data_IF_655045283805
#
_entry.id   IF_655045283805
#
_cell.length_a   1.000
_cell.length_b   1.000
_cell.length_c   1.000
_cell.angle_alpha   90.00
_cell.angle_beta   90.00
_cell.angle_gamma   90.00
#
_symmetry.space_group_name_H-M   'P 1'
#
loop_
_entity.id
_entity.type
_entity.pdbx_description
1 polymer ?
#
# COMPACT_ATOMS: atom_id res chain seq x y z
N UNK A 1 4.11 4.85 13.46
CA UNK A 1 5.01 3.86 12.63
C UNK A 1 5.47 4.41 11.23
N UNK A 2 6.60 4.35 10.47
CA UNK A 2 7.39 4.69 9.67
C UNK A 2 6.94 4.24 8.46
N UNK A 3 7.42 5.04 7.40
CA UNK A 3 7.09 5.55 6.05
C UNK A 3 8.26 5.33 5.18
N UNK A 4 8.61 4.47 3.95
CA UNK A 4 9.16 4.70 3.60
C UNK A 4 9.98 6.24 3.46
N UNK A 5 11.56 6.34 3.57
CA UNK A 5 11.79 7.41 2.47
C UNK A 5 12.22 7.60 0.90
N UNK A 6 11.71 8.52 0.17
CA UNK A 6 11.75 9.01 -1.33
C UNK A 6 12.77 10.54 -1.25
N UNK A 7 13.27 10.19 -2.26
CA UNK A 7 14.27 11.50 -2.65
C UNK A 7 12.96 12.85 -3.00
N UNK A 8 13.52 13.92 -2.90
CA UNK A 8 12.81 15.55 -3.44
C UNK A 8 11.76 15.27 -4.29
N UNK A 9 12.15 14.67 -5.82
CA UNK A 9 11.82 14.75 -7.10
C UNK A 9 10.46 13.58 -6.93
N UNK A 10 10.61 12.36 -6.28
CA UNK A 10 9.28 11.80 -6.05
C UNK A 10 8.91 12.22 -4.71
N UNK A 11 8.81 12.95 -4.12
CA UNK A 11 8.17 13.66 -3.43
C UNK A 11 7.17 14.59 -3.73
N UNK A 12 7.85 15.56 -4.59
CA UNK A 12 7.50 16.74 -5.49
C UNK A 12 6.72 16.26 -6.63
N UNK A 13 6.72 14.87 -6.98
CA UNK A 13 6.02 14.13 -8.20
C UNK A 13 4.79 13.96 -7.12
N UNK A 14 4.75 13.15 -5.84
CA UNK A 14 3.81 12.74 -5.41
C UNK A 14 2.93 13.73 -4.76
N UNK A 15 3.00 14.93 -4.73
CA UNK A 15 2.31 16.53 -4.18
C UNK A 15 1.47 16.36 -5.48
N UNK A 16 1.75 16.07 -5.98
CA UNK A 16 1.12 16.95 -7.57
C UNK A 16 -0.62 15.56 -7.59
N UNK A 17 -0.17 14.66 -7.21
CA UNK A 17 -1.19 13.78 -7.74
C UNK A 17 -2.55 14.13 -6.50
N UNK A 18 -3.50 13.96 -6.60
CA UNK A 18 -4.56 14.21 -5.83
C UNK A 18 -5.23 12.70 -5.74
N UNK A 19 -6.46 12.78 -4.92
CA UNK A 19 -6.78 11.56 -4.30
C UNK A 19 -7.27 10.68 -5.29
N UNK A 20 -7.06 9.27 -5.05
CA UNK A 20 -7.95 8.41 -6.29
C UNK A 20 -6.89 8.24 -7.50
N UNK A 21 -5.97 9.30 -8.19
CA UNK A 21 -5.43 9.57 -9.14
C UNK A 21 -4.14 8.96 -9.08
N UNK A 22 -3.61 8.60 -9.81
CA UNK A 22 -2.16 8.10 -10.15
C UNK A 22 -1.03 9.15 -11.45
N UNK A 23 0.06 8.36 -11.51
CA UNK A 23 0.54 9.48 -12.72
C UNK A 23 0.41 9.54 -13.66
N UNK A 24 -0.60 8.69 -13.99
CA UNK A 24 -1.84 9.56 -15.40
C UNK A 24 -2.27 10.61 -15.79
N UNK A 25 -2.85 11.01 -14.30
CA UNK A 25 -3.14 12.93 -14.25
C UNK A 25 -1.83 14.07 -13.92
N UNK A 26 -0.27 13.51 -13.89
CA UNK A 26 0.46 14.22 -13.88
C UNK A 26 0.63 15.02 -15.11
N UNK A 27 1.09 16.26 -15.06
CA UNK A 27 1.22 17.65 -15.70
C UNK A 27 2.85 16.88 -16.47
N UNK A 28 2.72 17.16 -17.60
CA UNK A 28 3.73 16.48 -18.69
C UNK A 28 5.26 16.89 -17.87
N UNK A 29 5.74 17.48 -17.41
CA UNK A 29 6.98 17.64 -17.09
C UNK A 29 7.49 16.88 -16.00
N UNK A 30 6.50 16.22 -14.99
CA UNK A 30 6.63 15.43 -13.96
C UNK A 30 6.28 13.95 -14.74
N UNK A 31 5.79 13.63 -15.65
CA UNK A 31 5.64 12.52 -16.61
C UNK A 31 6.68 11.60 -16.54
N UNK A 32 5.74 10.21 -15.85
CA UNK A 32 6.98 9.07 -16.33
C UNK A 32 7.30 8.86 -17.88
N UNK A 33 8.86 8.20 -18.53
CA UNK A 33 8.93 8.06 -19.79
C UNK A 33 8.52 6.48 -20.22
N UNK A 34 8.01 5.77 -18.89
CA UNK A 34 7.38 4.82 -18.88
C UNK A 34 6.97 3.92 -17.32
N UNK A 35 6.62 2.91 -17.34
CA UNK A 35 6.19 1.88 -16.54
C UNK A 35 5.03 1.31 -16.51
N UNK A 36 4.25 0.94 -15.52
CA UNK A 36 3.16 0.48 -15.50
C UNK A 36 1.78 1.59 -15.67
N UNK A 37 0.48 1.23 -16.05
CA UNK A 37 -0.26 2.41 -16.20
C UNK A 37 -1.00 2.55 -15.11
N UNK A 38 -0.98 2.07 -13.42
CA UNK A 38 -1.47 2.24 -12.54
C UNK A 38 -0.47 2.78 -11.14
N UNK A 39 0.66 2.93 -11.32
CA UNK A 39 1.77 3.56 -10.86
C UNK A 39 1.44 4.65 -9.86
N UNK A 40 2.30 4.89 -8.79
CA UNK A 40 1.95 6.25 -8.32
C UNK A 40 0.42 6.41 -7.95
N UNK A 41 -0.40 5.70 -7.90
CA UNK A 41 -1.84 5.30 -7.12
C UNK A 41 -1.78 6.62 -5.56
N UNK A 42 -2.66 6.99 -5.60
CA UNK A 42 -3.07 7.75 -4.29
C UNK A 42 -4.37 7.06 -3.96
N UNK A 43 -4.35 6.41 -2.32
CA UNK A 43 -5.51 6.20 -2.28
C UNK A 43 -6.61 7.04 -1.92
N UNK A 44 -7.92 6.20 -1.63
CA UNK A 44 -9.42 7.04 -1.22
C UNK A 44 -9.19 7.04 0.21
N UNK A 45 -10.00 8.01 0.79
CA UNK A 45 -10.25 8.15 2.25
C UNK A 45 -11.21 7.17 2.08
N UNK A 46 -12.46 7.19 1.42
CA UNK A 46 -13.77 6.71 1.64
C UNK A 46 -13.94 5.33 0.45
N UNK A 47 -12.94 4.83 0.03
CA UNK A 47 -13.23 3.28 -0.55
C UNK A 47 -12.38 2.32 -0.14
N UNK A 48 -12.46 1.04 -0.63
CA UNK A 48 -11.41 0.36 -0.12
C UNK A 48 -10.14 0.51 -0.82
N UNK A 49 -9.05 0.05 -0.05
CA UNK A 49 -8.01 -0.19 -0.52
C UNK A 49 -7.37 -1.01 -1.75
N UNK A 50 -6.70 -0.48 -3.30
CA UNK A 50 -6.26 -2.03 -3.90
C UNK A 50 -5.71 -3.01 -3.15
N UNK A 51 -5.79 -4.03 -3.79
CA UNK A 51 -4.66 -5.43 -2.99
C UNK A 51 -3.32 -5.11 -2.83
N UNK A 52 -2.79 -5.25 -1.77
CA UNK A 52 -1.66 -5.08 -0.46
C UNK A 52 -0.88 -5.90 -1.30
N UNK A 53 0.09 -5.64 -1.94
CA UNK A 53 1.49 -6.64 -2.46
C UNK A 53 2.22 -6.73 -1.62
N UNK A 54 3.06 -7.12 -1.73
CA UNK A 54 4.86 -7.11 -1.02
C UNK A 54 5.45 -6.62 -1.62
N UNK A 55 5.38 -5.39 -2.31
CA UNK A 55 6.16 -4.15 -3.06
C UNK A 55 4.93 -3.04 -2.72
N UNK A 56 4.05 -2.98 -1.53
CA UNK A 56 3.17 -1.66 -1.21
C UNK A 56 3.97 -1.10 -0.94
N UNK A 57 5.54 -0.48 -0.63
CA UNK A 57 6.12 0.74 -0.07
C UNK A 57 6.93 0.93 -0.99
N UNK A 58 6.52 0.68 -2.33
CA UNK A 58 7.29 1.54 -3.39
C UNK A 58 6.08 2.05 -3.80
N UNK A 59 6.22 3.59 -4.62
CA UNK A 59 5.05 4.30 -4.98
C UNK A 59 5.47 4.16 -6.59
N UNK A 60 6.24 3.41 -6.80
CA UNK A 60 6.58 2.87 -8.67
C UNK A 60 6.26 1.12 -8.60
N UNK A 61 5.47 0.83 -7.72
CA UNK A 61 4.78 -0.71 -7.61
C UNK A 61 3.54 -0.23 -8.17
N UNK A 62 2.77 -0.86 -9.18
CA UNK A 62 1.45 -1.04 -9.79
C UNK A 62 0.25 -1.31 -8.46
N UNK A 63 -0.30 0.04 -8.27
CA UNK A 63 -1.40 0.20 -7.00
C UNK A 63 -1.35 1.27 -6.66
N UNK A 64 -2.43 1.85 -5.50
CA UNK A 64 -2.58 2.84 -4.93
C UNK A 64 -1.70 2.73 -3.84
N UNK A 65 -0.82 3.33 -3.41
CA UNK A 65 0.26 2.90 -2.34
C UNK A 65 0.50 4.04 -1.72
N UNK A 66 0.07 5.12 -2.03
CA UNK A 66 0.24 6.76 -1.51
C UNK A 66 -0.91 7.05 -0.22
N UNK A 67 -0.13 7.47 0.25
CA UNK A 67 -1.13 8.09 1.36
C UNK A 67 -2.68 8.80 1.10
N UNK A 68 -3.53 8.99 1.26
CA UNK A 68 -4.80 9.23 1.26
C UNK A 68 -4.45 11.10 1.25
N UNK A 69 -4.08 11.89 2.11
CA UNK A 69 -3.80 13.07 2.44
C UNK A 69 -2.39 13.56 2.51
N UNK A 70 -1.48 12.67 3.04
CA UNK A 70 0.38 12.76 2.81
C UNK A 70 1.13 12.79 1.71
N UNK A 71 1.94 13.10 1.83
CA UNK A 71 3.21 12.96 0.43
C UNK A 71 4.14 11.79 0.26
N UNK A 72 4.01 10.75 0.72
CA UNK A 72 4.51 9.25 1.50
C UNK A 72 3.36 7.93 0.59
N UNK A 73 4.61 7.16 0.58
CA UNK A 73 3.93 5.73 0.41
C UNK A 73 2.81 5.30 1.81
N UNK A 74 2.59 5.07 1.82
CA UNK A 74 2.00 3.70 3.69
C UNK A 74 2.90 3.17 3.73
N UNK A 75 3.05 3.27 5.18
CA UNK A 75 3.75 2.88 6.05
C UNK A 75 3.30 1.19 5.88
N UNK A 76 4.41 0.10 6.53
CA UNK A 76 4.75 -0.99 7.15
C UNK A 76 2.79 -1.19 7.76
N UNK A 77 2.71 -0.53 9.13
CA UNK A 77 1.42 -0.70 9.75
C UNK A 77 0.29 -0.24 9.00
N UNK A 78 0.06 0.70 8.29
CA UNK A 78 -0.85 1.14 7.50
C UNK A 78 -1.36 -0.48 6.57
N UNK A 79 -0.34 -0.75 5.69
CA UNK A 79 -0.12 -1.67 4.87
C UNK A 79 -0.84 -2.79 6.12
N UNK A 80 -0.21 -3.55 7.06
CA UNK A 80 -0.70 -4.54 8.04
C UNK A 80 -2.15 -4.53 8.54
N UNK A 81 -2.62 -2.89 8.64
CA UNK A 81 -4.13 -2.56 9.63
C UNK A 81 -4.87 -3.00 7.71
N UNK A 82 -4.52 -2.71 6.75
CA UNK A 82 -5.59 -3.04 5.07
C UNK A 82 -5.50 -4.43 5.12
N UNK A 83 -4.07 -5.36 5.76
CA UNK A 83 -4.83 -6.57 5.49
C UNK A 83 -5.27 -7.30 6.62
N UNK A 84 -5.83 -6.53 7.73
CA UNK A 84 -6.49 -6.74 8.93
C UNK A 84 -5.41 -7.67 9.63
N UNK A 85 -4.39 -7.21 10.20
CA UNK A 85 -3.60 -7.64 10.63
C UNK A 85 -3.95 -6.62 12.32
N UNK A 86 -3.85 -7.19 13.86
CA UNK A 86 -4.10 -6.73 14.98
C UNK A 86 -2.52 -6.16 14.80
N UNK A 87 -2.68 -4.81 15.72
CA UNK A 87 -1.41 -3.85 15.92
C UNK A 87 -0.62 -4.29 16.94
N UNK A 88 -0.85 -5.22 17.83
CA UNK A 88 0.25 -5.72 18.49
C UNK A 88 0.60 -6.52 17.55
N UNK A 89 0.34 -6.83 16.31
CA UNK A 89 1.07 -8.12 15.71
C UNK A 89 2.71 -7.45 15.18
N UNK A 90 3.50 -8.16 15.29
CA UNK A 90 5.13 -7.12 15.11
C UNK A 90 5.95 -8.45 13.92
N UNK A 91 5.97 -7.31 13.27
CA UNK A 91 6.74 -7.87 11.43
C UNK A 91 8.11 -7.83 11.91
N UNK A 92 9.73 -8.68 11.56
CA UNK A 92 10.44 -8.45 11.88
C UNK A 92 11.22 -8.60 10.05
N UNK A 93 12.74 -8.34 10.36
CA UNK A 93 13.45 -7.68 9.25
C UNK A 93 13.75 -6.64 8.54
N UNK A 94 14.15 -6.69 7.43
CA UNK A 94 13.84 -5.42 7.20
C UNK A 94 12.78 -4.66 6.04
N UNK A 95 12.55 -3.43 6.14
CA UNK A 95 11.32 -3.02 5.66
C UNK A 95 10.66 -3.22 4.62
N UNK A 96 11.67 -3.83 3.52
CA UNK A 96 11.13 -4.43 2.49
C UNK A 96 10.70 -5.67 2.95
N UNK A 97 11.19 -6.72 3.86
CA UNK A 97 10.94 -8.31 4.24
C UNK A 97 9.46 -7.65 4.44
N UNK A 98 9.33 -7.10 6.19
CA UNK A 98 8.08 -6.65 5.90
C UNK A 98 6.89 -6.24 5.79
N UNK A 99 6.77 -5.54 4.22
CA UNK A 99 6.07 -4.96 3.36
C UNK A 99 5.97 -6.43 2.45
N UNK A 100 7.09 -7.37 2.45
CA UNK A 100 6.61 -8.74 1.48
C UNK A 100 5.97 -9.67 2.34
N UNK A 101 6.12 -9.35 3.72
CA UNK A 101 5.60 -10.65 4.90
C UNK A 101 3.76 -10.04 4.76
N UNK A 102 3.73 -8.90 4.73
CA UNK A 102 2.44 -8.50 4.75
C UNK A 102 1.93 -8.49 3.87
N UNK A 103 2.17 -8.32 2.19
CA UNK A 103 1.49 -8.65 1.28
C UNK A 103 1.15 -10.05 0.73
N UNK A 104 2.11 -10.92 1.12
CA UNK A 104 1.91 -11.99 1.05
C UNK A 104 1.20 -12.97 2.11
N UNK A 105 0.70 -12.31 2.94
CA UNK A 105 -0.03 -13.06 3.81
C UNK A 105 -1.66 -13.32 3.66
N UNK A 106 -2.56 -14.06 4.35
CA UNK A 106 -4.16 -14.12 3.95
C UNK A 106 -4.20 -12.84 4.75
N UNK A 107 -5.32 -12.14 4.44
CA UNK A 107 -6.08 -11.42 5.77
C UNK A 107 -6.47 -12.15 6.74
N UNK A 108 -5.97 -11.90 8.22
CA UNK A 108 -6.19 -12.63 9.52
C UNK A 108 -8.34 -12.58 9.64
N UNK A 109 -8.87 -11.71 9.15
CA UNK A 109 -10.20 -11.61 9.55
C UNK A 109 -10.70 -12.79 8.36
N UNK A 110 -9.86 -12.50 7.52
CA UNK A 110 -10.70 -14.10 5.95
C UNK A 110 -10.15 -15.44 7.07
N UNK A 111 -8.78 -15.50 7.29
CA UNK A 111 -8.59 -16.82 8.42
C UNK A 111 -9.28 -17.22 8.83
N UNK A 112 -9.71 -16.46 9.86
CA UNK A 112 -10.64 -16.45 11.14
C UNK A 112 -11.96 -17.00 10.53
N UNK A 113 -12.73 -16.21 9.06
CA UNK A 113 -13.84 -16.29 9.22
C UNK A 113 -13.71 -18.06 8.63
N UNK A 114 -13.10 -18.41 7.54
CA UNK A 114 -12.89 -19.62 7.18
C UNK A 114 -12.70 -20.46 8.25
N UNK A 115 -11.82 -20.44 9.13
CA UNK A 115 -11.85 -21.61 10.39
C UNK A 115 -12.75 -21.76 11.47
N UNK A 116 -13.47 -20.50 11.53
CA UNK A 116 -15.17 -20.54 12.06
C UNK A 116 -16.25 -21.39 11.22
N UNK A 117 -15.95 -21.34 9.58
CA UNK A 117 -16.90 -22.31 8.91
C UNK A 117 -16.15 -24.16 8.64
N UNK A 118 -14.79 -24.07 8.94
CA UNK A 118 -14.97 -25.75 9.10
C UNK A 118 -14.91 -26.16 10.52
N UNK A 119 -14.73 -25.43 11.32
CA UNK A 119 -15.07 -25.47 12.66
C UNK A 119 -16.34 -25.91 13.23
N UNK A 120 -18.05 -25.62 12.56
CA UNK A 120 -18.98 -26.32 12.34
C UNK A 120 -18.97 -27.62 11.78
N UNK A 121 -18.08 -28.26 11.25
CA UNK A 121 -18.33 -29.36 10.09
C UNK A 121 -17.26 -30.37 10.41
N UNK A 122 -16.29 -29.92 11.73
CA UNK A 122 -15.46 -31.16 12.48
C UNK A 122 -16.31 -30.92 13.85
#
# INVERSE_FOLDING_TARGET
>A
HVAPKHSDKVIERIAQIEQGKNHASLPKEYQLKGGYPNIYGRLHLNKPADTITGNCGCVSAPGRFIHPTQNRAISVREAARLQSFPDNYRFFGSMRDRYKQIGNAVPPLLAYAIAEAIKKVL
#
